data_IF_933643992695
#
_entry.id   IF_933643992695
#
_cell.length_a   1.000
_cell.length_b   1.000
_cell.length_c   1.000
_cell.angle_alpha   90.00
_cell.angle_beta   90.00
_cell.angle_gamma   90.00
#
_symmetry.space_group_name_H-M   'P 1'
#
loop_
_entity.id
_entity.type
_entity.pdbx_description
1 polymer ?
#
# COMPACT_ATOMS: atom_id res chain seq x y z
N UNK A 1 -41.96 25.90 -2.07
CA UNK A 1 -42.37 26.79 -3.18
C UNK A 1 -40.85 26.88 -4.08
N UNK A 2 -40.48 26.27 -5.43
CA UNK A 2 -39.46 26.35 -5.60
C UNK A 2 -39.20 27.81 -6.11
N UNK A 3 -38.06 29.08 -5.95
CA UNK A 3 -37.78 29.69 -6.11
C UNK A 3 -36.25 29.97 -6.71
N UNK A 4 -35.89 30.75 -7.56
CA UNK A 4 -34.48 31.06 -8.00
C UNK A 4 -33.36 30.73 -6.78
N UNK A 5 -33.89 31.65 -5.64
CA UNK A 5 -32.63 31.27 -4.38
C UNK A 5 -32.74 30.20 -3.85
N UNK A 6 -33.82 28.69 -3.60
CA UNK A 6 -33.57 27.62 -3.33
C UNK A 6 -32.56 26.93 -4.39
N UNK A 7 -32.98 26.96 -5.54
CA UNK A 7 -32.21 26.60 -6.19
C UNK A 7 -30.46 26.37 -6.58
N UNK A 8 -30.83 27.61 -6.56
CA UNK A 8 -28.71 28.17 -6.68
C UNK A 8 -28.28 27.91 -4.93
N UNK A 9 -29.07 27.98 -3.82
CA UNK A 9 -28.11 27.51 -2.67
C UNK A 9 -28.10 25.91 -2.74
N UNK A 10 -29.24 25.44 -3.73
CA UNK A 10 -29.13 23.59 -3.72
C UNK A 10 -28.14 23.28 -4.69
N UNK A 11 -28.05 24.37 -5.60
CA UNK A 11 -26.70 23.68 -6.53
C UNK A 11 -25.53 24.15 -6.01
N UNK A 12 -25.19 24.70 -5.04
CA UNK A 12 -24.13 25.35 -4.22
C UNK A 12 -24.02 24.32 -3.52
N UNK A 13 -24.77 23.85 -2.75
CA UNK A 13 -24.65 23.24 -1.99
C UNK A 13 -24.22 21.55 -2.81
N UNK A 14 -24.27 21.46 -3.38
CA UNK A 14 -24.26 20.30 -4.43
C UNK A 14 -23.00 19.76 -4.57
N UNK A 15 -22.51 20.80 -5.24
CA UNK A 15 -21.12 21.82 -5.84
C UNK A 15 -19.95 21.83 -4.58
N UNK A 16 -20.37 22.30 -3.53
CA UNK A 16 -19.27 22.24 -1.97
C UNK A 16 -19.13 20.26 -1.37
N UNK A 17 -20.54 19.84 -1.45
CA UNK A 17 -20.57 18.59 -1.53
C UNK A 17 -19.38 17.62 -2.14
N UNK A 18 -19.77 18.03 -2.99
CA UNK A 18 -19.17 17.76 -4.42
C UNK A 18 -17.39 17.73 -4.36
N UNK A 19 -17.03 18.53 -4.02
CA UNK A 19 -15.92 19.06 -4.26
C UNK A 19 -14.92 18.65 -2.67
N UNK A 20 -15.62 18.41 -1.21
CA UNK A 20 -15.57 17.97 -0.43
C UNK A 20 -15.62 16.33 -0.46
N UNK A 21 -15.86 15.50 -1.23
CA UNK A 21 -16.13 14.28 -1.48
C UNK A 21 -14.94 13.92 -2.83
N UNK A 22 -14.06 14.81 -3.65
CA UNK A 22 -13.04 14.69 -4.30
C UNK A 22 -12.15 14.97 -3.84
N UNK A 23 -12.27 16.67 -3.25
CA UNK A 23 -10.77 16.69 -2.58
C UNK A 23 -9.75 15.43 -2.33
N UNK A 24 -10.09 14.46 -1.10
CA UNK A 24 -9.20 13.53 -0.57
C UNK A 24 -9.05 12.90 -1.32
N UNK A 25 -10.04 12.39 -2.58
CA UNK A 25 -9.02 11.30 -3.53
C UNK A 25 -8.02 11.76 -4.48
N UNK A 26 -7.92 13.04 -4.62
CA UNK A 26 -7.09 14.03 -6.04
C UNK A 26 -5.81 14.06 -4.88
N UNK A 27 -6.41 14.40 -3.53
CA UNK A 27 -4.88 14.47 -2.28
C UNK A 27 -4.43 13.21 -2.27
N UNK A 28 -5.04 12.23 -2.15
CA UNK A 28 -4.48 10.88 -2.28
C UNK A 28 -3.75 10.35 -2.94
N UNK A 29 -4.01 10.54 -4.44
CA UNK A 29 -3.70 10.39 -5.55
C UNK A 29 -2.53 11.08 -6.02
N UNK A 30 -2.47 12.26 -5.80
CA UNK A 30 -1.36 13.37 -5.75
C UNK A 30 0.11 13.13 -4.96
N UNK A 31 -0.43 12.68 -3.99
CA UNK A 31 0.61 11.98 -2.86
C UNK A 31 1.18 10.55 -3.39
N UNK A 32 0.52 9.96 -3.60
CA UNK A 32 0.84 8.46 -4.28
C UNK A 32 1.89 8.51 -5.15
N UNK A 33 1.34 9.76 -6.24
CA UNK A 33 2.55 9.84 -7.56
C UNK A 33 3.79 10.62 -6.87
N UNK A 34 3.31 11.92 -6.31
CA UNK A 34 4.57 12.28 -5.40
C UNK A 34 5.99 11.15 -5.17
N UNK A 35 5.40 10.24 -4.11
CA UNK A 35 6.25 9.71 -3.51
C UNK A 35 6.37 8.33 -4.50
N UNK A 36 5.90 7.97 -5.60
CA UNK A 36 6.18 6.58 -6.32
C UNK A 36 7.31 7.74 -7.53
N UNK A 37 6.67 8.74 -7.35
CA UNK A 37 8.07 9.21 -8.79
C UNK A 37 9.51 9.55 -7.45
N UNK A 38 9.43 10.26 -6.67
CA UNK A 38 10.44 10.25 -5.57
C UNK A 38 11.13 9.03 -5.29
N UNK A 39 10.81 8.21 -5.31
CA UNK A 39 11.78 7.05 -4.66
C UNK A 39 11.96 6.39 -6.04
N UNK A 40 11.27 6.61 -7.52
CA UNK A 40 11.64 5.71 -8.80
C UNK A 40 12.97 6.80 -9.31
N UNK A 41 12.92 8.36 -8.65
CA UNK A 41 14.40 9.07 -9.06
C UNK A 41 15.30 8.58 -8.14
N UNK A 42 15.07 8.50 -6.49
CA UNK A 42 16.00 8.31 -5.70
C UNK A 42 17.15 6.50 -6.17
N UNK A 43 15.98 5.83 -6.32
CA UNK A 43 16.68 4.79 -6.71
C UNK A 43 17.20 4.51 -8.25
N UNK A 44 17.36 5.51 -8.95
CA UNK A 44 18.27 5.86 -9.55
C UNK A 44 20.03 6.07 -9.78
N UNK A 45 19.99 6.56 -7.86
CA UNK A 45 21.09 7.50 -7.81
C UNK A 45 21.56 6.21 -6.90
N UNK A 46 20.30 5.44 -5.81
CA UNK A 46 21.03 4.73 -4.91
C UNK A 46 21.76 3.09 -5.44
N UNK A 47 22.70 2.89 -4.85
CA UNK A 47 23.30 1.85 -5.02
C UNK A 47 22.55 0.41 -4.34
N UNK A 48 22.32 -1.13 -5.60
CA UNK A 48 22.23 -2.08 -5.13
C UNK A 48 22.60 -2.30 -3.96
N UNK A 49 21.62 -2.93 -2.95
CA UNK A 49 22.51 -3.74 -2.00
C UNK A 49 22.97 -5.26 -2.30
N UNK A 50 24.01 -5.34 -1.71
CA UNK A 50 24.97 -6.54 -2.30
C UNK A 50 23.89 -7.71 -1.70
N UNK A 51 24.04 -8.81 -2.52
CA UNK A 51 23.13 -9.90 -2.67
C UNK A 51 23.06 -10.66 -1.30
N UNK A 52 22.28 -10.91 -0.45
CA UNK A 52 22.31 -11.66 0.79
C UNK A 52 22.05 -10.74 1.85
N UNK A 53 22.36 -9.23 1.52
CA UNK A 53 21.91 -8.01 2.89
C UNK A 53 21.18 -7.52 2.24
N UNK A 54 19.95 -7.88 2.02
CA UNK A 54 18.85 -7.04 1.76
C UNK A 54 18.01 -7.10 3.41
N UNK A 55 18.52 -8.42 3.82
CA UNK A 55 17.63 -8.71 4.98
C UNK A 55 18.80 -8.25 6.50
N UNK A 56 18.85 -7.36 7.38
CA UNK A 56 19.68 -7.50 8.24
C UNK A 56 20.08 -8.50 9.43
N UNK A 57 21.07 -8.33 9.30
CA UNK A 57 21.76 -9.49 10.36
C UNK A 57 20.79 -10.01 11.90
N UNK A 58 20.71 -10.89 11.94
CA UNK A 58 19.65 -11.45 13.21
C UNK A 58 18.44 -11.49 12.75
N UNK A 59 18.17 -11.25 11.76
CA UNK A 59 16.40 -11.05 10.95
C UNK A 59 16.16 -12.60 10.35
N UNK A 60 15.22 -13.18 10.34
CA UNK A 60 14.70 -13.90 9.56
C UNK A 60 14.56 -13.86 8.07
N UNK A 61 15.50 -14.43 7.22
CA UNK A 61 15.76 -14.22 5.82
C UNK A 61 17.22 -13.43 5.51
N UNK A 62 18.10 -13.32 6.79
CA UNK A 62 19.43 -13.37 6.16
C UNK A 62 20.02 -14.19 5.32
N UNK A 63 21.31 -13.46 4.51
CA UNK A 63 21.88 -14.40 3.94
C UNK A 63 20.79 -15.44 3.11
N UNK A 64 19.75 -15.36 3.12
CA UNK A 64 18.21 -16.68 2.77
C UNK A 64 18.15 -17.48 3.47
N UNK A 65 18.39 -17.40 5.10
CA UNK A 65 18.52 -18.40 6.15
C UNK A 65 17.33 -18.24 6.68
N UNK A 66 16.12 -18.67 6.50
CA UNK A 66 15.31 -18.98 6.87
C UNK A 66 14.56 -19.77 8.31
N UNK A 67 13.59 -19.56 9.22
CA UNK A 67 13.54 -20.49 10.48
C UNK A 67 13.20 -21.61 9.66
N UNK A 68 13.13 -22.76 10.50
CA UNK A 68 12.30 -24.23 9.63
C UNK A 68 11.15 -23.96 9.44
N UNK A 69 10.53 -24.57 8.40
CA UNK A 69 9.56 -24.35 7.60
C UNK A 69 8.54 -25.24 8.65
N UNK A 70 7.19 -24.92 8.24
CA UNK A 70 6.08 -25.77 9.25
C UNK A 70 4.51 -25.11 8.02
N UNK A 71 4.39 -26.78 7.83
CA UNK A 71 3.48 -26.61 6.77
C UNK A 71 1.86 -26.10 7.47
N UNK A 72 1.23 -25.58 6.51
CA UNK A 72 -0.27 -24.73 7.17
C UNK A 72 -0.84 -25.88 7.69
N UNK A 73 -1.66 -25.57 8.75
CA UNK A 73 -2.78 -25.81 9.55
C UNK A 73 -4.47 -25.81 8.71
N UNK A 74 -4.75 -27.27 7.94
CA UNK A 74 -5.94 -26.99 6.89
C UNK A 74 -7.03 -26.55 8.05
N UNK A 75 -7.67 -25.38 7.65
CA UNK A 75 -8.75 -24.94 8.59
C UNK A 75 -8.82 -24.01 9.53
N UNK A 76 -7.45 -24.09 10.11
CA UNK A 76 -6.97 -23.22 11.05
C UNK A 76 -6.11 -22.01 10.39
N UNK A 77 -5.72 -21.60 9.16
CA UNK A 77 -4.74 -21.08 8.54
C UNK A 77 -5.08 -20.19 7.47
N UNK A 78 -5.01 -19.33 7.05
CA UNK A 78 -5.34 -18.63 5.52
C UNK A 78 -4.21 -18.50 4.96
N UNK A 79 -4.51 -18.67 3.87
CA UNK A 79 -2.96 -18.57 2.63
C UNK A 79 -3.39 -17.96 1.61
N UNK A 80 -2.80 -17.08 1.11
CA UNK A 80 -2.96 -16.19 0.04
C UNK A 80 -2.91 -16.92 -1.44
N UNK A 81 -3.70 -16.25 -2.49
CA UNK A 81 -2.52 -17.05 -3.63
C UNK A 81 -0.80 -17.01 -4.07
N UNK A 82 -0.58 -15.75 -3.57
CA UNK A 82 0.73 -15.08 -3.56
C UNK A 82 1.71 -16.46 -2.86
N UNK A 83 2.57 -17.01 -3.85
CA UNK A 83 3.82 -18.10 -3.13
C UNK A 83 4.61 -17.61 -2.27
N UNK A 84 5.35 -16.32 -2.53
CA UNK A 84 6.15 -15.89 -1.62
C UNK A 84 5.22 -15.76 -0.50
N UNK A 85 3.89 -15.00 -0.33
CA UNK A 85 3.84 -15.12 1.14
C UNK A 85 3.33 -15.93 1.76
N UNK A 86 3.36 -16.80 0.81
CA UNK A 86 2.54 -18.45 2.02
C UNK A 86 3.76 -19.08 2.35
N UNK A 87 4.93 -18.86 1.73
CA UNK A 87 6.45 -18.96 1.74
C UNK A 87 7.04 -18.22 3.44
N UNK A 88 6.79 -17.30 3.18
CA UNK A 88 6.97 -16.68 4.82
C UNK A 88 6.00 -16.92 5.77
N UNK A 89 4.96 -17.25 5.64
CA UNK A 89 3.91 -17.85 6.59
C UNK A 89 4.38 -19.09 7.03
N UNK A 90 5.03 -19.80 6.01
CA UNK A 90 5.34 -21.17 6.60
C UNK A 90 7.00 -21.37 6.99
N UNK A 91 7.36 -19.82 7.22
CA UNK A 91 8.91 -19.19 7.85
C UNK A 91 8.31 -18.88 9.21
N UNK A 92 7.37 -18.79 9.53
CA UNK A 92 6.82 -17.77 10.71
C UNK A 92 6.71 -16.41 10.77
N UNK A 93 6.37 -15.77 9.64
CA UNK A 93 6.46 -14.27 8.81
C UNK A 93 5.53 -14.02 8.77
#
# INVERSE_FOLDING_TARGET
>A
MVNLFTTLLGIFRRLVSLSVTLAPFLIFVIRLHTRDLFFSITNLFLSSRRAGRVVPPGHPGHRGVWPKYIAPTIGSESRSPCPGLNSLANHGK
#
